data_IF_553911273950
#
_entry.id   IF_553911273950
#
_cell.length_a   1.000
_cell.length_b   1.000
_cell.length_c   1.000
_cell.angle_alpha   90.00
_cell.angle_beta   90.00
_cell.angle_gamma   90.00
#
_symmetry.space_group_name_H-M   'P 1'
#
loop_
_entity.id
_entity.type
_entity.pdbx_description
1 polymer ?
#
# COMPACT_ATOMS: atom_id res chain seq x y z
N UNK A 1 45.09 -28.87 -100.44
CA UNK A 1 46.43 -29.43 -100.06
C UNK A 1 47.63 -28.66 -99.77
N UNK A 2 48.69 -28.84 -99.17
CA UNK A 2 49.64 -28.06 -98.87
C UNK A 2 49.43 -27.66 -97.06
N UNK A 3 50.23 -28.18 -96.59
CA UNK A 3 51.76 -28.77 -95.95
C UNK A 3 52.42 -27.15 -95.34
N UNK A 4 52.81 -27.08 -94.32
CA UNK A 4 53.95 -26.61 -93.70
C UNK A 4 53.68 -25.89 -92.53
N UNK A 5 54.23 -26.63 -91.66
CA UNK A 5 55.90 -26.60 -90.63
C UNK A 5 56.72 -25.78 -90.88
N UNK A 6 56.72 -25.16 -89.43
CA UNK A 6 58.04 -24.55 -88.75
C UNK A 6 58.09 -23.63 -89.05
N UNK A 7 58.57 -22.38 -88.37
CA UNK A 7 60.27 -22.66 -87.48
C UNK A 7 60.56 -20.72 -86.61
N UNK A 8 60.93 -20.98 -85.38
CA UNK A 8 61.85 -20.34 -85.17
C UNK A 8 60.99 -18.68 -84.94
N UNK A 9 61.38 -17.72 -83.62
CA UNK A 9 62.47 -17.63 -82.93
C UNK A 9 62.28 -16.96 -81.44
N UNK A 10 62.89 -17.77 -80.40
CA UNK A 10 63.13 -16.56 -78.91
C UNK A 10 63.19 -14.98 -79.07
N UNK A 11 62.46 -14.65 -77.68
CA UNK A 11 62.97 -13.39 -77.22
C UNK A 11 62.28 -13.30 -75.93
N UNK A 12 63.13 -13.16 -74.82
CA UNK A 12 62.94 -13.14 -73.31
C UNK A 12 62.18 -11.28 -73.25
N UNK A 13 61.47 -11.53 -72.43
CA UNK A 13 61.09 -10.33 -71.64
C UNK A 13 60.13 -10.44 -70.67
N UNK A 14 61.17 -10.81 -69.45
CA UNK A 14 60.59 -10.94 -68.26
C UNK A 14 59.52 -10.06 -68.07
N UNK A 15 58.62 -10.27 -67.76
CA UNK A 15 57.19 -8.97 -67.15
C UNK A 15 57.01 -10.07 -66.02
N UNK A 16 57.41 -9.50 -64.68
CA UNK A 16 57.09 -9.97 -63.64
C UNK A 16 55.92 -9.11 -63.36
N UNK A 17 54.92 -9.72 -63.71
CA UNK A 17 53.38 -9.41 -63.47
C UNK A 17 52.67 -10.13 -62.18
N UNK A 18 53.34 -9.28 -60.97
CA UNK A 18 52.25 -9.40 -59.24
C UNK A 18 51.06 -9.95 -59.87
N UNK A 19 50.47 -11.59 -59.92
CA UNK A 19 49.49 -11.49 -60.07
C UNK A 19 48.71 -11.78 -58.68
N UNK A 20 47.95 -10.58 -58.50
CA UNK A 20 47.44 -11.11 -57.04
C UNK A 20 46.69 -12.07 -57.40
N UNK A 21 47.55 -13.16 -56.22
CA UNK A 21 46.46 -14.65 -55.84
C UNK A 21 45.20 -14.18 -55.51
N UNK A 22 44.27 -14.14 -55.99
CA UNK A 22 42.75 -14.20 -55.79
C UNK A 22 42.81 -15.44 -55.21
N UNK A 23 42.42 -15.72 -54.08
CA UNK A 23 42.44 -16.92 -53.06
C UNK A 23 40.94 -16.92 -53.52
N UNK A 24 40.46 -16.98 -54.84
CA UNK A 24 39.15 -17.89 -55.16
C UNK A 24 39.15 -19.32 -54.75
N UNK A 25 38.53 -19.94 -53.40
CA UNK A 25 37.89 -20.87 -52.87
C UNK A 25 37.36 -21.67 -54.46
N UNK A 26 37.46 -22.17 -54.95
CA UNK A 26 36.81 -23.41 -56.15
C UNK A 26 35.54 -23.99 -55.55
N UNK A 27 34.84 -23.11 -56.42
CA UNK A 27 33.62 -23.71 -55.83
C UNK A 27 33.14 -25.30 -56.44
N UNK A 28 33.60 -26.10 -55.62
CA UNK A 28 33.79 -27.77 -56.23
C UNK A 28 32.25 -28.58 -56.07
N UNK A 29 31.24 -28.57 -57.35
CA UNK A 29 30.74 -29.36 -57.57
C UNK A 29 30.65 -30.42 -57.74
N UNK A 30 29.73 -30.85 -56.85
CA UNK A 30 29.40 -32.60 -56.57
C UNK A 30 28.24 -33.21 -57.28
N UNK A 31 27.80 -34.22 -57.70
CA UNK A 31 27.17 -34.82 -58.34
C UNK A 31 26.59 -36.18 -57.02
N UNK A 32 25.28 -35.68 -56.30
CA UNK A 32 25.21 -36.85 -55.42
C UNK A 32 24.06 -37.67 -55.83
N UNK A 33 23.80 -38.86 -55.75
CA UNK A 33 22.75 -39.59 -55.76
C UNK A 33 21.61 -39.42 -54.79
N UNK A 34 20.14 -39.43 -55.01
CA UNK A 34 19.63 -39.52 -53.56
C UNK A 34 18.43 -40.12 -54.04
N UNK A 35 17.63 -40.96 -52.87
CA UNK A 35 16.75 -41.69 -53.15
C UNK A 35 15.73 -40.98 -52.11
N UNK A 36 14.89 -41.10 -52.75
CA UNK A 36 13.28 -40.70 -52.26
C UNK A 36 12.56 -41.62 -51.51
N UNK A 37 12.29 -42.29 -50.65
CA UNK A 37 11.76 -43.26 -50.05
C UNK A 37 11.03 -43.15 -49.12
N UNK A 38 9.62 -42.12 -49.70
CA UNK A 38 8.85 -41.47 -48.47
C UNK A 38 9.14 -41.38 -47.41
N UNK A 39 9.96 -40.47 -46.84
CA UNK A 39 10.76 -40.62 -45.31
C UNK A 39 9.47 -39.64 -44.92
N UNK A 40 9.12 -40.23 -43.20
CA UNK A 40 8.08 -39.54 -42.10
C UNK A 40 8.99 -38.72 -41.15
N UNK A 41 8.88 -37.55 -40.88
CA UNK A 41 8.90 -37.13 -40.29
C UNK A 41 7.87 -37.02 -38.89
N UNK A 42 8.13 -37.13 -37.80
CA UNK A 42 7.19 -37.48 -36.64
C UNK A 42 7.88 -36.36 -35.27
N UNK A 43 7.21 -35.13 -34.95
CA UNK A 43 7.23 -34.63 -33.45
C UNK A 43 5.52 -35.16 -32.33
N UNK A 44 6.78 -35.64 -30.98
CA UNK A 44 5.67 -36.01 -30.17
C UNK A 44 4.52 -36.76 -31.35
N UNK A 45 4.40 -37.46 -31.58
CA UNK A 45 4.44 -38.45 -32.76
C UNK A 45 3.13 -38.30 -33.63
N UNK A 46 2.86 -37.27 -34.00
CA UNK A 46 2.02 -36.60 -34.91
C UNK A 46 3.18 -36.08 -36.03
N UNK A 47 2.78 -36.61 -37.43
CA UNK A 47 3.67 -36.40 -38.90
C UNK A 47 3.43 -34.99 -39.15
N UNK A 48 4.85 -34.53 -39.41
CA UNK A 48 5.55 -33.04 -39.59
C UNK A 48 4.87 -33.27 -41.15
N UNK A 49 4.16 -32.16 -41.76
CA UNK A 49 4.28 -31.49 -43.49
C UNK A 49 5.65 -31.36 -43.58
N UNK A 50 5.67 -31.71 -44.65
CA UNK A 50 7.26 -31.32 -45.31
C UNK A 50 6.84 -31.28 -46.82
N UNK A 51 7.11 -29.60 -46.93
CA UNK A 51 7.12 -29.11 -48.71
C UNK A 51 8.06 -29.81 -49.40
N UNK A 52 9.43 -29.46 -48.72
CA UNK A 52 10.59 -30.64 -49.36
C UNK A 52 10.31 -31.52 -49.10
N UNK A 53 10.23 -32.62 -50.21
CA UNK A 53 10.65 -34.32 -49.56
C UNK A 53 11.90 -34.35 -48.75
N UNK A 54 12.35 -34.91 -47.74
CA UNK A 54 13.28 -35.68 -46.81
C UNK A 54 14.11 -36.63 -47.96
N UNK A 55 15.06 -36.96 -48.37
CA UNK A 55 16.11 -38.02 -49.11
C UNK A 55 17.31 -38.36 -48.51
N UNK A 56 17.16 -39.30 -49.08
CA UNK A 56 18.71 -40.57 -48.29
C UNK A 56 19.71 -40.22 -49.44
N UNK A 57 21.50 -40.00 -48.88
CA UNK A 57 22.32 -39.92 -49.97
C UNK A 57 23.45 -40.46 -48.69
N UNK A 58 23.60 -41.69 -49.35
CA UNK A 58 24.95 -43.12 -48.87
C UNK A 58 24.28 -43.18 -47.15
N UNK A 59 22.94 -43.38 -47.38
CA UNK A 59 22.41 -44.09 -45.66
C UNK A 59 22.08 -42.63 -45.03
N UNK A 60 22.27 -41.85 -45.11
CA UNK A 60 22.34 -40.30 -44.73
C UNK A 60 20.93 -40.23 -44.82
N UNK A 61 19.72 -39.74 -43.73
CA UNK A 61 18.84 -38.86 -44.28
C UNK A 61 18.81 -37.29 -44.11
N UNK A 62 18.46 -36.66 -45.34
CA UNK A 62 18.67 -35.45 -45.24
C UNK A 62 17.33 -34.89 -45.28
N UNK A 63 17.04 -33.81 -43.78
CA UNK A 63 15.75 -33.44 -43.51
C UNK A 63 15.98 -31.77 -43.59
N UNK A 64 15.07 -31.26 -44.54
CA UNK A 64 15.00 -29.86 -44.74
C UNK A 64 14.99 -29.22 -43.28
N UNK A 65 15.88 -28.27 -43.17
CA UNK A 65 16.41 -27.39 -41.41
C UNK A 65 15.21 -26.36 -41.29
N UNK A 66 14.75 -25.94 -42.39
CA UNK A 66 13.56 -24.82 -42.03
C UNK A 66 12.35 -25.52 -41.71
N UNK A 67 12.08 -26.55 -42.01
CA UNK A 67 10.74 -27.43 -41.56
C UNK A 67 11.04 -27.71 -40.22
N UNK A 68 12.22 -28.10 -39.74
CA UNK A 68 12.58 -28.56 -38.70
C UNK A 68 12.82 -27.28 -37.80
N UNK A 69 12.92 -26.24 -37.99
CA UNK A 69 13.30 -25.20 -37.02
C UNK A 69 11.62 -24.60 -36.50
N UNK A 70 10.68 -24.73 -37.96
CA UNK A 70 9.17 -24.12 -37.46
C UNK A 70 9.03 -25.56 -36.82
N UNK A 71 8.94 -26.10 -36.52
CA UNK A 71 8.86 -27.28 -35.45
C UNK A 71 9.26 -26.82 -33.86
N UNK A 72 10.56 -26.50 -33.97
CA UNK A 72 11.24 -26.18 -32.32
C UNK A 72 10.80 -24.77 -32.51
N UNK A 73 10.31 -24.20 -32.89
CA UNK A 73 9.94 -22.61 -32.64
C UNK A 73 11.09 -21.79 -33.22
N UNK A 74 11.62 -21.85 -33.79
CA UNK A 74 13.39 -21.70 -34.20
C UNK A 74 13.27 -20.64 -35.20
N UNK A 75 13.88 -19.65 -35.92
CA UNK A 75 13.95 -18.87 -36.67
C UNK A 75 15.27 -19.44 -37.53
N UNK A 76 16.01 -19.11 -38.81
CA UNK A 76 16.27 -19.50 -39.75
C UNK A 76 16.88 -18.44 -40.63
N UNK A 77 17.99 -17.70 -40.55
CA UNK A 77 18.70 -17.02 -41.37
C UNK A 77 19.67 -17.82 -42.07
N UNK A 78 19.86 -17.08 -43.46
CA UNK A 78 20.99 -17.27 -44.54
C UNK A 78 21.76 -16.41 -45.06
N UNK A 79 22.84 -16.22 -44.79
CA UNK A 79 24.01 -15.22 -45.84
C UNK A 79 24.66 -15.86 -46.18
N UNK A 80 24.40 -15.32 -47.50
CA UNK A 80 24.84 -15.43 -48.87
C UNK A 80 26.50 -15.16 -48.80
N UNK A 81 26.85 -14.39 -48.26
CA UNK A 81 28.33 -13.70 -48.45
C UNK A 81 29.44 -14.43 -47.57
N UNK A 82 29.07 -15.33 -46.58
CA UNK A 82 29.62 -16.10 -45.93
C UNK A 82 29.27 -17.55 -45.65
N UNK A 83 28.04 -18.07 -46.82
CA UNK A 83 27.54 -19.10 -47.12
C UNK A 83 27.38 -19.83 -45.52
N UNK A 84 26.38 -18.58 -44.28
CA UNK A 84 26.45 -19.30 -43.16
C UNK A 84 24.80 -19.71 -42.76
N UNK A 85 24.58 -20.64 -41.96
CA UNK A 85 22.90 -20.30 -41.91
C UNK A 85 23.36 -20.40 -40.04
N UNK A 86 22.35 -19.47 -39.93
CA UNK A 86 22.08 -19.29 -38.62
C UNK A 86 20.66 -19.49 -38.05
N UNK A 87 20.66 -20.14 -36.87
CA UNK A 87 19.78 -20.62 -36.12
C UNK A 87 19.22 -20.18 -34.55
N UNK A 88 18.45 -19.05 -34.65
CA UNK A 88 18.23 -18.45 -33.17
C UNK A 88 16.94 -18.62 -32.53
N UNK A 89 16.62 -18.64 -31.18
CA UNK A 89 15.38 -18.54 -30.63
C UNK A 89 14.23 -17.56 -30.87
N UNK A 90 13.11 -18.09 -31.51
CA UNK A 90 12.21 -16.88 -31.78
C UNK A 90 11.78 -16.12 -30.21
N UNK A 91 11.67 -14.77 -30.31
CA UNK A 91 10.78 -14.18 -29.24
C UNK A 91 9.40 -14.52 -29.00
N UNK A 92 9.60 -14.85 -27.98
CA UNK A 92 7.93 -15.06 -27.04
C UNK A 92 6.99 -13.73 -27.69
N UNK A 93 6.23 -13.20 -28.44
CA UNK A 93 5.67 -11.75 -28.15
C UNK A 93 4.90 -11.74 -27.10
N UNK A 94 4.36 -12.97 -26.33
CA UNK A 94 3.63 -12.60 -25.14
C UNK A 94 4.56 -12.09 -23.80
N UNK A 95 6.07 -12.27 -24.27
CA UNK A 95 7.09 -11.77 -22.94
C UNK A 95 6.71 -10.13 -22.95
N UNK A 96 6.42 -9.50 -24.04
CA UNK A 96 5.88 -7.61 -23.92
C UNK A 96 4.88 -7.86 -23.33
N UNK A 97 4.02 -8.59 -23.71
CA UNK A 97 2.40 -8.63 -23.24
C UNK A 97 2.35 -8.71 -21.55
N UNK A 98 2.94 -9.75 -21.11
CA UNK A 98 3.01 -10.11 -19.48
C UNK A 98 3.75 -9.08 -18.96
N UNK A 99 4.80 -8.56 -19.52
CA UNK A 99 5.49 -7.57 -19.05
C UNK A 99 4.81 -5.95 -18.61
N UNK A 100 3.80 -5.38 -19.90
CA UNK A 100 2.57 -4.43 -19.96
C UNK A 100 1.63 -5.08 -18.40
N UNK A 101 1.55 -5.62 -18.81
CA UNK A 101 0.40 -6.65 -17.99
C UNK A 101 1.03 -6.70 -16.34
N UNK A 102 2.01 -7.15 -16.36
CA UNK A 102 2.68 -7.16 -14.77
C UNK A 102 2.58 -5.29 -14.30
N UNK A 103 3.60 -4.17 -15.03
CA UNK A 103 3.35 -3.00 -14.96
C UNK A 103 1.65 -2.51 -14.84
N UNK A 104 0.65 -2.86 -15.07
CA UNK A 104 -0.66 -2.26 -14.87
C UNK A 104 -0.67 -3.29 -13.73
N UNK A 105 0.10 -4.09 -13.03
CA UNK A 105 -0.85 -4.45 -11.97
C UNK A 105 -0.32 -4.32 -10.68
N UNK A 106 0.82 -3.79 -10.83
CA UNK A 106 2.35 -3.32 -9.61
C UNK A 106 1.13 -2.00 -9.68
N UNK A 107 0.90 -1.29 -10.70
CA UNK A 107 0.16 0.97 -10.46
C UNK A 107 -1.12 -0.14 -9.53
N UNK A 108 -1.98 -0.89 -9.67
CA UNK A 108 -2.85 -1.39 -9.31
C UNK A 108 -2.56 -1.91 -7.72
N UNK A 109 -1.83 -2.42 -7.10
CA UNK A 109 -1.52 -2.72 -6.51
C UNK A 109 -0.83 -1.51 -5.06
N UNK A 110 -0.16 -0.90 -5.83
CA UNK A 110 0.42 0.97 -5.13
C UNK A 110 -0.79 1.74 -4.80
N UNK A 111 -2.30 1.41 -6.12
CA UNK A 111 -3.20 2.27 -5.33
C UNK A 111 -4.17 2.01 -4.70
N UNK A 112 -4.52 0.61 -4.33
CA UNK A 112 -4.93 -0.43 -3.57
C UNK A 112 -3.85 -0.46 -2.63
N UNK A 113 -3.38 -0.47 -2.02
CA UNK A 113 -1.85 -0.34 -0.75
C UNK A 113 -2.61 1.40 0.08
N UNK A 114 -1.99 2.28 -0.99
CA UNK A 114 -2.87 3.67 -0.46
C UNK A 114 -4.45 3.91 -0.25
N UNK A 115 -4.91 3.11 -0.62
CA UNK A 115 -6.35 3.10 -0.11
C UNK A 115 -6.52 2.71 1.31
N UNK A 116 -5.95 1.25 1.36
CA UNK A 116 -5.89 -0.18 2.56
C UNK A 116 -5.05 1.23 4.03
N UNK A 117 -3.96 2.29 3.41
CA UNK A 117 -3.23 3.05 4.42
C UNK A 117 -4.89 4.31 4.86
N UNK A 118 -5.04 4.50 4.23
CA UNK A 118 -6.74 5.75 4.41
C UNK A 118 -7.70 5.61 5.14
N UNK A 119 -8.04 4.13 4.30
CA UNK A 119 -9.08 3.74 5.03
C UNK A 119 -8.44 3.14 6.67
N UNK A 120 -7.26 2.65 7.35
CA UNK A 120 -6.63 2.63 8.56
C UNK A 120 -6.77 3.90 8.92
N UNK A 121 -6.42 4.92 8.64
CA UNK A 121 -6.21 6.49 8.95
C UNK A 121 -7.75 6.58 9.38
N UNK A 122 -8.85 5.86 8.88
CA UNK A 122 -9.74 6.85 8.84
C UNK A 122 -10.84 5.84 10.42
N UNK A 123 -10.64 4.55 10.24
CA UNK A 123 -10.47 3.85 11.48
C UNK A 123 -10.31 4.46 12.71
N UNK A 124 -8.93 4.84 13.09
CA UNK A 124 -8.01 5.17 14.14
C UNK A 124 -8.90 6.59 14.66
N UNK A 125 -9.13 7.12 13.50
CA UNK A 125 -9.50 8.84 14.03
C UNK A 125 -11.16 8.03 14.69
N UNK A 126 -12.05 7.28 13.88
CA UNK A 126 -13.39 7.10 13.96
C UNK A 126 -13.22 6.59 15.60
N UNK A 127 -12.61 5.89 15.97
CA UNK A 127 -12.59 5.30 17.21
C UNK A 127 -12.06 5.98 18.27
N UNK A 128 -11.29 7.31 18.06
CA UNK A 128 -10.66 8.19 18.88
C UNK A 128 -12.19 9.18 19.29
N UNK A 129 -12.55 9.37 17.91
CA UNK A 129 -13.56 10.39 18.16
C UNK A 129 -15.35 10.11 18.81
N UNK A 130 -15.47 8.62 18.47
CA UNK A 130 -15.91 7.13 19.43
C UNK A 130 -16.20 7.56 21.08
N UNK A 131 -14.87 7.02 21.06
CA UNK A 131 -13.88 7.13 22.90
C UNK A 131 -14.92 8.51 23.36
N UNK A 132 -14.10 9.72 23.20
CA UNK A 132 -14.16 11.19 23.20
C UNK A 132 -15.38 11.22 23.77
N UNK A 133 -16.16 10.97 22.37
CA UNK A 133 -17.92 11.37 22.77
C UNK A 133 -18.87 10.34 23.48
N UNK A 134 -18.10 9.32 23.88
CA UNK A 134 -18.94 8.71 24.80
C UNK A 134 -18.55 9.37 26.51
N UNK A 135 -17.37 9.32 26.50
CA UNK A 135 -17.09 10.26 27.80
C UNK A 135 -17.57 11.72 28.41
N UNK A 136 -17.89 12.59 27.21
CA UNK A 136 -18.66 13.78 27.25
C UNK A 136 -19.97 13.28 27.60
N UNK A 137 -20.88 11.93 26.87
CA UNK A 137 -21.82 12.14 27.42
C UNK A 137 -22.46 11.68 28.61
N UNK A 138 -21.11 11.04 28.99
CA UNK A 138 -21.40 10.64 31.13
C UNK A 138 -21.10 11.81 31.88
N UNK A 139 -20.40 12.55 31.37
CA UNK A 139 -20.49 13.48 32.28
C UNK A 139 -21.23 14.72 32.09
N UNK A 140 -22.29 14.96 31.11
CA UNK A 140 -23.05 15.63 30.96
C UNK A 140 -24.46 14.99 31.59
N UNK A 141 -24.29 13.86 31.72
CA UNK A 141 -25.52 12.91 32.13
C UNK A 141 -25.37 12.84 33.63
N UNK A 142 -24.32 13.05 34.07
CA UNK A 142 -24.40 13.83 35.48
C UNK A 142 -23.79 14.87 35.76
N UNK A 143 -24.49 15.90 35.01
CA UNK A 143 -24.41 17.41 35.25
C UNK A 143 -25.80 17.04 35.84
N UNK A 144 -26.51 16.91 34.33
CA UNK A 144 -28.02 16.78 34.64
C UNK A 144 -28.19 16.23 35.66
N UNK A 145 -28.21 15.00 36.14
CA UNK A 145 -28.18 14.42 37.68
C UNK A 145 -27.89 15.03 39.08
N UNK A 146 -26.77 16.03 38.76
CA UNK A 146 -26.20 16.58 39.87
C UNK A 146 -27.16 17.79 40.22
N UNK A 147 -27.92 18.32 38.92
CA UNK A 147 -28.87 19.87 39.42
C UNK A 147 -30.16 19.30 39.36
N UNK A 148 -30.61 18.14 39.37
CA UNK A 148 -31.87 17.67 39.17
C UNK A 148 -31.97 17.39 41.18
N UNK A 149 -30.69 16.71 41.72
CA UNK A 149 -30.65 16.44 43.09
C UNK A 149 -30.26 17.57 44.03
N UNK A 150 -29.26 18.87 43.47
CA UNK A 150 -29.24 19.49 44.01
C UNK A 150 -29.11 20.75 43.52
N UNK A 151 -29.82 21.22 42.64
CA UNK A 151 -30.09 22.50 41.91
C UNK A 151 -31.41 23.38 42.89
N UNK A 152 -31.70 22.65 44.30
CA UNK A 152 -32.49 23.31 44.95
C UNK A 152 -32.36 23.34 46.37
N UNK A 153 -31.69 23.76 46.97
CA UNK A 153 -30.91 23.30 48.59
C UNK A 153 -31.43 24.27 49.56
N UNK A 154 -31.68 24.28 50.28
CA UNK A 154 -32.36 25.05 51.89
C UNK A 154 -32.63 26.66 51.35
N UNK A 155 -33.78 26.19 50.25
CA UNK A 155 -34.60 27.18 49.36
C UNK A 155 -33.69 28.31 48.76
N UNK A 156 -32.11 27.82 48.62
CA UNK A 156 -31.90 28.46 47.53
C UNK A 156 -31.64 28.06 46.21
N UNK A 157 -31.65 27.94 45.09
CA UNK A 157 -31.58 27.65 43.65
C UNK A 157 -30.20 27.86 43.11
N UNK A 158 -29.28 26.69 43.08
CA UNK A 158 -28.17 25.98 42.81
C UNK A 158 -27.98 25.80 41.49
N UNK A 159 -26.92 26.12 40.40
CA UNK A 159 -26.60 25.65 39.56
C UNK A 159 -25.44 24.98 39.34
N UNK A 160 -25.23 23.31 38.85
CA UNK A 160 -24.36 22.73 38.88
C UNK A 160 -23.73 22.62 37.31
N UNK A 161 -22.57 23.24 37.22
CA UNK A 161 -22.06 22.88 35.68
C UNK A 161 -20.39 21.58 35.90
N UNK A 162 -20.38 20.66 35.25
CA UNK A 162 -19.26 19.85 35.41
C UNK A 162 -18.86 19.57 34.14
N UNK A 163 -17.63 19.55 34.48
CA UNK A 163 -17.15 19.52 32.96
C UNK A 163 -15.78 18.23 33.18
N UNK A 164 -14.74 17.80 32.13
CA UNK A 164 -13.54 17.01 32.26
C UNK A 164 -14.21 15.90 31.67
N UNK A 165 -13.08 14.78 32.81
CA UNK A 165 -13.90 12.77 31.89
C UNK A 165 -13.18 12.48 33.55
N UNK A 166 -13.61 11.25 33.27
CA UNK A 166 -13.85 10.23 34.07
C UNK A 166 -12.68 10.19 35.58
N UNK A 167 -11.88 10.86 35.42
CA UNK A 167 -10.45 10.77 35.89
C UNK A 167 -10.40 12.22 36.69
N UNK A 168 -10.21 13.58 35.91
CA UNK A 168 -10.79 14.54 36.39
C UNK A 168 -11.36 16.00 35.68
N UNK A 169 -12.44 15.96 36.78
CA UNK A 169 -13.42 17.07 36.66
C UNK A 169 -13.28 18.18 37.24
N UNK A 170 -13.81 19.44 36.66
CA UNK A 170 -14.40 21.13 37.08
C UNK A 170 -15.64 21.25 37.48
N UNK A 171 -16.21 21.24 38.50
CA UNK A 171 -17.30 21.46 39.32
C UNK A 171 -17.21 23.27 39.20
N UNK A 172 -18.02 23.78 39.03
CA UNK A 172 -19.02 24.89 38.82
C UNK A 172 -20.10 25.38 39.73
N UNK A 173 -20.56 25.55 41.16
CA UNK A 173 -21.57 25.82 41.95
C UNK A 173 -21.99 27.40 41.92
N UNK A 174 -22.92 27.14 41.49
CA UNK A 174 -22.99 29.07 40.75
C UNK A 174 -24.46 29.31 41.96
N UNK A 175 -24.45 29.93 42.75
CA UNK A 175 -25.63 31.16 43.29
C UNK A 175 -26.01 32.49 42.75
N UNK A 176 -26.92 32.71 42.84
CA UNK A 176 -27.60 34.61 42.41
C UNK A 176 -27.72 34.96 43.91
N UNK A 177 -26.39 35.55 44.39
CA UNK A 177 -26.56 36.01 45.64
C UNK A 177 -27.50 37.42 45.02
N UNK A 178 -27.83 38.39 44.32
CA UNK A 178 -28.79 38.99 43.88
C UNK A 178 -30.18 38.76 44.05
N UNK A 179 -30.64 37.59 44.04
CA UNK A 179 -32.08 36.68 44.46
C UNK A 179 -31.74 36.29 45.52
N UNK A 180 -30.92 35.24 46.23
CA UNK A 180 -30.48 34.87 47.11
C UNK A 180 -29.84 35.25 48.30
N UNK A 181 -29.59 36.47 48.58
CA UNK A 181 -28.59 37.09 49.06
C UNK A 181 -28.59 36.78 50.88
N UNK A 182 -29.96 36.68 51.47
CA UNK A 182 -30.23 36.54 52.75
C UNK A 182 -30.31 35.21 53.03
N UNK A 183 -30.97 34.11 52.37
CA UNK A 183 -30.70 32.62 52.21
C UNK A 183 -29.85 32.64 52.74
N UNK A 184 -29.00 33.12 51.39
CA UNK A 184 -27.40 32.15 51.80
C UNK A 184 -26.17 32.69 53.15
N UNK A 185 -27.13 34.21 53.70
CA UNK A 185 -26.19 34.50 55.13
C UNK A 185 -26.43 33.69 56.03
N UNK A 186 -27.77 33.27 56.04
CA UNK A 186 -28.50 32.02 57.12
C UNK A 186 -27.28 30.87 57.09
N UNK A 187 -27.53 30.66 56.42
CA UNK A 187 -26.03 29.33 55.99
C UNK A 187 -24.69 29.87 56.68
N UNK A 188 -24.44 28.52 57.65
CA UNK A 188 -23.31 28.50 58.50
C UNK A 188 -22.02 28.32 57.36
N UNK A 189 -20.57 28.20 57.67
CA UNK A 189 -19.98 27.84 56.91
C UNK A 189 -19.44 26.06 57.31
N UNK A 190 -20.59 25.42 58.31
CA UNK A 190 -20.15 24.10 58.15
C UNK A 190 -21.15 23.47 57.21
N UNK A 191 -22.21 24.11 56.95
CA UNK A 191 -23.70 23.55 55.85
C UNK A 191 -23.16 23.99 54.57
N UNK A 192 -22.51 24.93 53.87
CA UNK A 192 -21.72 25.14 52.71
C UNK A 192 -20.94 24.10 52.78
N UNK A 193 -19.94 23.97 53.23
CA UNK A 193 -18.98 23.12 53.35
C UNK A 193 -19.71 21.58 53.31
N UNK A 194 -20.80 20.92 53.84
CA UNK A 194 -21.64 19.84 53.81
C UNK A 194 -22.56 19.80 52.64
N UNK A 195 -23.20 20.79 51.76
CA UNK A 195 -23.44 21.24 51.04
C UNK A 195 -21.98 20.34 49.42
N UNK A 196 -20.83 21.31 49.74
CA UNK A 196 -20.11 20.90 48.77
C UNK A 196 -19.67 19.26 48.81
N UNK A 197 -19.82 18.83 49.94
CA UNK A 197 -19.33 17.42 50.28
C UNK A 197 -20.36 16.47 49.69
N UNK A 198 -21.55 16.68 50.04
CA UNK A 198 -22.61 15.86 49.47
C UNK A 198 -23.03 15.85 48.11
N UNK A 199 -22.28 17.03 46.61
CA UNK A 199 -22.27 16.96 45.71
C UNK A 199 -20.91 16.06 45.52
N UNK A 200 -20.05 16.28 45.39
CA UNK A 200 -18.99 15.84 45.89
C UNK A 200 -18.86 14.08 45.82
N UNK A 201 -19.65 13.64 47.15
CA UNK A 201 -19.67 12.41 47.44
C UNK A 201 -20.42 11.87 46.00
N UNK A 202 -21.40 12.56 46.00
CA UNK A 202 -23.07 11.70 45.02
C UNK A 202 -21.99 11.62 43.72
N UNK A 203 -21.01 12.52 42.89
CA UNK A 203 -19.97 12.29 42.14
C UNK A 203 -19.17 10.65 41.76
N UNK A 204 -19.12 10.67 43.46
CA UNK A 204 -18.15 9.84 43.71
C UNK A 204 -18.56 8.62 43.80
N UNK A 205 -20.12 8.61 44.06
CA UNK A 205 -21.16 7.46 44.34
C UNK A 205 -21.00 6.52 42.84
N UNK A 206 -20.83 7.85 41.92
CA UNK A 206 -21.15 6.80 40.31
C UNK A 206 -19.71 6.45 39.83
N UNK A 207 -20.23 4.65 39.37
CA UNK A 207 -19.40 4.05 39.24
C UNK A 207 -17.89 4.51 38.37
N UNK A 208 -18.30 5.57 37.15
CA UNK A 208 -17.29 5.63 36.78
C UNK A 208 -16.50 6.71 36.75
N UNK A 209 -16.49 7.38 37.62
CA UNK A 209 -16.24 9.04 38.69
C UNK A 209 -16.25 8.47 40.16
N UNK A 210 -15.79 7.24 40.21
CA UNK A 210 -15.59 7.20 42.04
C UNK A 210 -14.06 7.38 42.12
N UNK A 211 -12.63 7.53 41.52
CA UNK A 211 -11.53 7.78 41.75
C UNK A 211 -11.50 9.05 41.28
N UNK A 212 -12.36 9.79 40.47
CA UNK A 212 -12.33 11.41 39.86
C UNK A 212 -11.60 12.34 41.33
N UNK A 213 -10.56 13.35 40.21
CA UNK A 213 -10.08 14.46 40.79
C UNK A 213 -11.32 15.51 41.11
N UNK A 214 -11.42 16.02 41.36
CA UNK A 214 -12.88 17.84 41.46
C UNK A 214 -12.06 18.50 41.92
N UNK A 215 -11.96 19.45 41.36
CA UNK A 215 -11.32 20.90 41.19
C UNK A 215 -12.41 22.07 40.89
N UNK A 216 -12.79 22.15 42.16
CA UNK A 216 -14.37 22.85 42.62
C UNK A 216 -14.45 24.72 42.60
N UNK A 217 -15.70 25.27 41.89
CA UNK A 217 -15.90 26.82 42.75
C UNK A 217 -17.00 26.45 42.98
N UNK A 218 -17.26 28.07 44.61
CA UNK A 218 -18.71 28.07 44.55
C UNK A 218 -18.40 29.63 44.03
N UNK A 219 -19.57 30.13 42.95
CA UNK A 219 -19.43 31.16 42.80
C UNK A 219 -21.34 32.04 42.80
N UNK A 220 -20.51 33.71 43.08
CA UNK A 220 -21.68 34.44 42.71
C UNK A 220 -22.60 34.73 41.54
N UNK A 221 -23.27 34.41 40.84
CA UNK A 221 -23.54 34.65 39.41
C UNK A 221 -23.75 35.84 39.24
N UNK A 222 -24.40 36.94 40.41
CA UNK A 222 -24.66 38.59 40.66
C UNK A 222 -23.43 39.15 40.43
N UNK A 223 -22.37 38.93 41.09
CA UNK A 223 -20.96 39.80 41.27
C UNK A 223 -20.01 39.18 40.61
N UNK A 224 -20.46 37.90 39.87
CA UNK A 224 -19.23 37.59 39.28
C UNK A 224 -17.85 37.11 40.31
N UNK A 225 -17.98 36.90 41.90
CA UNK A 225 -17.16 36.69 42.42
C UNK A 225 -17.29 35.30 42.79
N UNK A 226 -16.02 34.95 43.38
CA UNK A 226 -15.51 33.30 43.81
C UNK A 226 -15.65 33.59 45.58
N UNK A 227 -16.78 32.77 46.09
CA UNK A 227 -17.23 32.71 47.02
C UNK A 227 -15.99 31.63 48.20
N UNK A 228 -16.25 30.33 46.84
CA UNK A 228 -15.04 29.38 48.07
C UNK A 228 -14.50 28.77 46.41
N UNK A 229 -13.17 28.23 46.70
CA UNK A 229 -12.58 26.94 46.02
C UNK A 229 -12.79 25.51 46.75
N UNK A 230 -12.38 24.54 46.18
CA UNK A 230 -12.08 23.30 46.81
C UNK A 230 -11.44 21.82 45.76
N UNK A 231 -11.06 21.56 46.43
CA UNK A 231 -10.07 20.23 45.96
C UNK A 231 -10.73 18.98 46.36
N UNK A 232 -10.97 18.33 45.96
CA UNK A 232 -11.59 16.73 45.92
C UNK A 232 -10.79 15.84 45.43
N UNK A 233 -10.30 14.71 46.11
CA UNK A 233 -9.50 13.31 45.59
C UNK A 233 -10.40 12.48 45.65
N UNK A 234 -11.11 12.01 44.68
CA UNK A 234 -11.73 10.40 45.06
C UNK A 234 -11.63 9.38 45.38
N UNK A 235 -9.86 9.17 45.24
CA UNK A 235 -9.17 8.25 45.28
C UNK A 235 -8.91 8.00 47.19
N UNK A 236 -9.29 9.26 48.09
CA UNK A 236 -9.24 9.44 49.21
C UNK A 236 -10.86 9.97 50.09
N UNK A 237 -11.65 10.37 49.16
CA UNK A 237 -12.47 10.78 49.79
C UNK A 237 -12.55 12.34 50.39
N UNK A 238 -11.68 12.61 50.15
CA UNK A 238 -10.75 14.08 51.01
C UNK A 238 -11.08 15.35 49.69
N UNK A 239 -12.00 15.69 50.95
CA UNK A 239 -11.82 17.27 50.15
C UNK A 239 -11.49 18.37 51.07
N UNK A 240 -10.74 19.20 50.33
CA UNK A 240 -9.65 20.64 50.98
C UNK A 240 -10.73 21.64 50.74
N UNK A 241 -10.85 22.81 51.30
CA UNK A 241 -11.70 24.10 51.54
C UNK A 241 -11.21 25.05 51.60
N UNK A 242 -11.36 26.68 50.64
CA UNK A 242 -10.54 27.56 51.07
C UNK A 242 -11.68 29.05 50.56
N UNK A 243 -11.69 29.48 51.81
CA UNK A 243 -12.80 30.61 51.69
C UNK A 243 -12.08 31.81 50.61
N UNK A 244 -12.68 32.74 49.57
CA UNK A 244 -12.03 33.75 49.31
C UNK A 244 -12.41 35.07 50.30
#
# INVERSE_FOLDING_TARGET
>A
MFKKKTLLLLSSALLIGALPATTDAAVVKKNVQATYNNVKVKYNGYVVPTDTEPFIVNGTTYIPLRMMAGVFNKDVSWDQASYTVTVGDRVDPRIAQLQSEISSKDSKIASLERDVSNYRDQLDKKDKDKKKKSKNSDVDDLEDDLNKEFGKYKKIKWNLELKGDEDDLDLTIEVDLGDYKDEYKDLSESEIKKFIKEVCEYIWDEKDFDEANIDGTLVDTDDDDDLWTFDGKGKTNKITYKKQ
#
